data_IF_504773931340
#
_entry.id   IF_504773931340
#
_cell.length_a   1.000
_cell.length_b   1.000
_cell.length_c   1.000
_cell.angle_alpha   90.00
_cell.angle_beta   90.00
_cell.angle_gamma   90.00
#
_symmetry.space_group_name_H-M   'P 1'
#
loop_
_entity.id
_entity.type
_entity.pdbx_description
1 polymer ?
#
# COMPACT_ATOMS: atom_id res chain seq x y z
N UNK A 1 0.67 12.72 8.49
CA UNK A 1 0.82 11.32 8.30
C UNK A 1 1.21 10.65 6.91
N UNK A 2 2.44 9.98 6.74
CA UNK A 2 2.72 9.93 5.56
C UNK A 2 2.45 8.23 4.79
N UNK A 3 1.91 7.77 3.74
CA UNK A 3 0.83 6.63 3.56
C UNK A 3 1.57 6.65 2.23
N UNK A 4 2.50 5.75 1.82
CA UNK A 4 2.54 5.20 0.65
C UNK A 4 2.53 3.89 0.44
N UNK A 5 1.62 3.51 -1.19
CA UNK A 5 1.43 2.17 -1.66
C UNK A 5 2.51 1.87 -2.18
N UNK A 6 3.03 0.85 -2.12
CA UNK A 6 4.14 -0.10 -3.00
C UNK A 6 3.62 -0.93 -3.17
N UNK A 7 3.25 -0.92 -4.94
CA UNK A 7 2.70 -1.66 -6.02
C UNK A 7 3.18 -1.93 -7.38
N UNK A 8 2.77 -2.65 -8.30
CA UNK A 8 3.17 -3.11 -9.44
C UNK A 8 2.20 -2.82 -9.98
N UNK A 9 0.79 -2.54 -10.14
CA UNK A 9 -0.13 -2.83 -11.11
C UNK A 9 -1.16 -4.15 -11.01
N UNK A 10 -0.62 -5.16 -10.14
CA UNK A 10 -1.42 -6.43 -9.91
C UNK A 10 -2.32 -6.08 -9.99
N UNK A 11 -3.74 -7.02 -9.81
CA UNK A 11 -5.05 -6.98 -8.99
C UNK A 11 -5.48 -6.29 -7.92
N UNK A 12 -4.32 -6.88 -6.82
CA UNK A 12 -4.62 -6.87 -5.71
C UNK A 12 -4.36 -5.31 -5.34
N UNK A 13 -3.17 -4.98 -5.83
CA UNK A 13 -2.74 -3.59 -6.08
C UNK A 13 -4.15 -2.47 -6.27
N UNK A 14 -4.80 -2.96 -7.33
CA UNK A 14 -5.73 -1.76 -7.79
C UNK A 14 -6.75 -2.13 -6.82
N UNK A 15 -7.45 -2.57 -6.18
CA UNK A 15 -8.47 -3.35 -4.86
C UNK A 15 -8.00 -2.43 -4.36
N UNK A 16 -6.72 -2.42 -3.39
CA UNK A 16 -6.11 -1.27 -2.72
C UNK A 16 -6.01 -0.17 -2.67
N UNK A 17 -5.82 0.16 -4.07
CA UNK A 17 -5.87 1.71 -4.57
C UNK A 17 -7.01 2.10 -4.36
N UNK A 18 -8.29 1.36 -4.93
CA UNK A 18 -9.81 1.70 -5.19
C UNK A 18 -10.24 1.91 -3.53
N UNK A 19 -10.12 0.95 -2.47
CA UNK A 19 -10.17 1.07 -0.99
C UNK A 19 -9.58 2.73 -0.49
N UNK A 20 -8.47 2.74 -0.73
CA UNK A 20 -8.44 3.96 -0.28
C UNK A 20 -8.32 5.43 -0.73
N UNK A 21 -9.17 5.32 -2.27
CA UNK A 21 -9.74 6.31 -2.65
C UNK A 21 -10.55 6.18 -1.94
N UNK A 22 -11.56 5.13 -2.31
CA UNK A 22 -13.11 5.47 -1.38
C UNK A 22 -12.88 6.28 -0.24
N UNK A 23 -12.11 5.75 1.14
CA UNK A 23 -12.41 6.45 2.08
C UNK A 23 -11.39 7.76 1.88
N UNK A 24 -11.13 8.16 1.33
CA UNK A 24 -10.60 9.86 0.78
C UNK A 24 -9.20 9.49 1.52
N UNK A 25 -8.58 8.67 1.41
CA UNK A 25 -7.27 8.23 2.46
C UNK A 25 -6.46 9.58 1.01
N UNK A 26 -5.49 10.01 1.56
CA UNK A 26 -4.39 10.62 0.98
C UNK A 26 -2.92 9.27 1.15
N UNK A 27 -2.75 9.49 -0.39
CA UNK A 27 -1.72 8.45 -0.47
C UNK A 27 -0.29 8.79 -1.39
N UNK A 28 0.74 8.07 -1.37
CA UNK A 28 1.69 8.41 -2.95
C UNK A 28 1.63 7.24 -2.90
N UNK A 29 1.60 6.68 -4.23
CA UNK A 29 1.91 5.31 -4.79
C UNK A 29 3.24 5.52 -5.61
N UNK A 30 3.71 4.47 -5.11
CA UNK A 30 5.27 4.30 -5.23
C UNK A 30 5.93 2.65 -5.98
N UNK A 31 5.86 2.47 -7.34
CA UNK A 31 6.04 1.59 -8.05
C UNK A 31 7.78 1.48 -8.58
N UNK A 32 8.75 1.59 -7.36
CA UNK A 32 9.64 1.36 -7.59
C UNK A 32 10.26 -0.06 -7.00
N UNK A 33 10.61 -1.29 -7.90
CA UNK A 33 10.88 -2.16 -7.52
C UNK A 33 12.35 -2.08 -6.72
N UNK A 34 13.26 -1.25 -6.81
CA UNK A 34 14.32 -1.39 -6.31
C UNK A 34 14.34 -0.46 -5.45
N UNK A 35 12.94 0.24 -5.02
CA UNK A 35 13.03 0.85 -3.46
C UNK A 35 12.73 -0.24 -2.91
N UNK A 36 11.97 -1.43 -3.60
CA UNK A 36 10.65 -2.31 -2.42
C UNK A 36 11.72 -3.28 -1.83
N UNK A 37 12.87 -3.84 -2.66
CA UNK A 37 14.03 -4.48 -2.64
C UNK A 37 14.60 -4.01 -1.67
N UNK A 38 14.99 -2.85 -1.40
CA UNK A 38 15.79 -2.56 -0.54
C UNK A 38 14.96 -2.15 0.82
N UNK A 39 13.52 -2.31 0.73
CA UNK A 39 13.09 -2.32 2.27
C UNK A 39 12.36 -3.65 2.40
N UNK A 40 12.76 -4.63 1.74
CA UNK A 40 12.55 -5.86 2.05
C UNK A 40 11.77 -6.49 1.49
N UNK A 41 10.93 -5.85 0.63
CA UNK A 41 9.27 -5.74 0.44
C UNK A 41 9.27 -7.05 -0.52
N UNK A 42 9.11 -8.50 -0.60
CA UNK A 42 8.45 -9.64 -1.16
C UNK A 42 7.96 -9.81 -1.85
N UNK A 43 6.81 -8.79 -1.59
CA UNK A 43 5.02 -8.95 -1.47
C UNK A 43 4.28 -7.94 -2.64
N UNK A 44 3.76 -7.70 -3.24
CA UNK A 44 2.69 -6.41 -3.17
C UNK A 44 1.34 -6.87 -3.31
N UNK A 45 0.26 -5.93 -3.18
CA UNK A 45 0.44 -4.43 -2.73
C UNK A 45 1.26 -4.40 -0.66
N UNK A 46 1.66 -3.31 -0.92
CA UNK A 46 2.38 -3.09 0.55
C UNK A 46 1.80 -1.83 0.81
N UNK A 47 1.14 -1.57 2.12
CA UNK A 47 0.81 -0.12 2.72
C UNK A 47 1.90 0.38 3.57
N UNK A 48 2.44 1.14 3.79
CA UNK A 48 3.48 2.08 4.53
C UNK A 48 2.44 3.31 5.23
N UNK A 49 2.44 2.86 6.29
CA UNK A 49 1.86 3.84 7.35
C UNK A 49 2.31 4.26 8.37
N UNK A 50 3.00 5.54 8.28
CA UNK A 50 3.77 5.97 9.53
C UNK A 50 5.07 5.46 9.71
N UNK A 51 5.54 4.88 8.30
CA UNK A 51 7.00 4.26 8.45
C UNK A 51 6.68 2.50 8.95
N UNK A 52 4.79 1.93 9.32
CA UNK A 52 4.89 0.40 9.40
C UNK A 52 4.30 0.20 7.91
N UNK A 53 4.71 -1.52 7.69
CA UNK A 53 4.51 -1.67 6.58
C UNK A 53 3.15 -2.81 6.65
N UNK A 54 2.39 -3.02 6.20
CA UNK A 54 1.35 -3.60 6.34
C UNK A 54 1.26 -4.59 4.99
N UNK A 55 0.70 -5.56 5.10
CA UNK A 55 0.56 -6.50 4.02
C UNK A 55 -0.78 -6.33 3.42
N UNK A 56 -0.93 -6.87 2.30
CA UNK A 56 -2.74 -6.97 1.31
C UNK A 56 -3.59 -6.85 3.06
N UNK A 57 -3.62 -8.13 3.53
CA UNK A 57 -4.65 -7.97 4.29
C UNK A 57 -4.82 -7.15 5.52
N UNK A 58 -3.55 -6.68 5.95
CA UNK A 58 -3.46 -6.09 7.32
C UNK A 58 -3.68 -4.47 6.82
N UNK A 59 -3.41 -4.37 5.68
CA UNK A 59 -4.20 -3.09 4.54
C UNK A 59 -5.16 -3.00 4.53
N UNK A 60 -5.70 -3.82 3.94
CA UNK A 60 -7.50 -4.05 3.81
C UNK A 60 -7.72 -3.50 5.03
N UNK A 61 -7.83 -4.44 6.13
CA UNK A 61 -7.95 -4.18 7.01
C UNK A 61 -8.38 -2.89 7.74
N UNK A 62 -6.83 -1.99 7.86
CA UNK A 62 -6.44 -0.95 8.00
C UNK A 62 -7.04 0.19 7.63
N UNK A 63 -7.86 0.02 6.28
CA UNK A 63 -8.24 1.02 5.45
C UNK A 63 -10.20 0.57 5.93
N UNK A 64 -10.26 -0.19 6.07
CA UNK A 64 -11.70 -0.88 6.65
C UNK A 64 -12.37 -0.34 7.46
N UNK A 65 -10.72 0.32 8.93
CA UNK A 65 -11.71 0.59 9.99
C UNK A 65 -10.88 2.40 9.69
N UNK A 66 -10.97 2.77 8.98
CA UNK A 66 -10.05 4.41 8.80
C UNK A 66 -11.86 5.04 8.64
#
# INVERSE_FOLDING_TARGET
MSIILYSTGCPKCKVLKSKLEEKNIEFVENNSVEEMTGLGITQVPVLSVAGVLLDFKKAVTWVNNS
#
